data_IF_750449216031
#
_entry.id   IF_750449216031
#
_cell.length_a   1.000
_cell.length_b   1.000
_cell.length_c   1.000
_cell.angle_alpha   90.00
_cell.angle_beta   90.00
_cell.angle_gamma   90.00
#
_symmetry.space_group_name_H-M   'P 1'
#
loop_
_entity.id
_entity.type
_entity.pdbx_description
1 polymer ?
#
# COMPACT_ATOMS: atom_id res chain seq x y z
N UNK A 1 -0.32 6.92 -5.20
CA UNK A 1 0.33 5.53 -5.38
C UNK A 1 1.56 5.85 -6.03
N UNK A 2 1.02 5.55 -7.41
CA UNK A 2 2.05 5.24 -8.63
C UNK A 2 3.39 6.12 -8.32
N UNK A 3 2.89 7.41 -8.22
CA UNK A 3 4.22 8.05 -8.23
C UNK A 3 5.14 8.13 -6.88
N UNK A 4 4.73 7.78 -5.55
CA UNK A 4 5.45 7.52 -4.24
C UNK A 4 6.22 6.40 -4.74
N UNK A 5 5.59 5.18 -5.61
CA UNK A 5 6.28 3.77 -5.88
C UNK A 5 7.89 3.81 -6.60
N UNK A 6 7.55 4.89 -7.80
CA UNK A 6 8.17 5.23 -8.56
C UNK A 6 9.77 6.44 -7.97
N UNK A 7 9.10 7.42 -7.08
CA UNK A 7 9.90 7.78 -6.49
C UNK A 7 11.03 7.20 -5.27
N UNK A 8 10.45 6.54 -4.53
CA UNK A 8 10.54 6.05 -3.01
C UNK A 8 11.27 4.71 -3.05
N UNK A 9 10.71 3.87 -3.98
CA UNK A 9 10.90 2.32 -4.45
C UNK A 9 9.50 1.73 -3.74
N UNK A 10 9.32 0.71 -4.24
CA UNK A 10 8.18 -0.53 -3.70
C UNK A 10 8.26 -0.62 -2.24
N UNK A 11 9.57 -1.25 -1.74
CA UNK A 11 9.72 -1.57 -0.61
C UNK A 11 9.56 -0.98 0.85
N UNK A 12 9.70 0.85 0.32
CA UNK A 12 9.35 1.66 1.38
C UNK A 12 8.04 2.34 1.33
N UNK A 13 7.31 2.14 0.34
CA UNK A 13 5.78 2.29 0.40
C UNK A 13 4.56 0.98 1.45
N UNK A 14 3.98 1.70 2.10
CA UNK A 14 2.81 0.74 3.12
C UNK A 14 1.77 1.51 2.84
N UNK A 15 0.50 0.56 2.86
CA UNK A 15 -0.85 0.35 3.34
C UNK A 15 -1.21 0.82 4.60
N UNK A 16 -2.04 2.34 4.80
CA UNK A 16 -2.78 2.47 5.13
C UNK A 16 -4.01 3.56 5.38
N UNK A 17 -5.27 3.33 6.41
CA UNK A 17 -6.67 3.45 5.64
C UNK A 17 -6.98 4.73 6.47
N UNK A 18 -6.25 5.66 7.57
CA UNK A 18 -6.16 6.64 8.63
C UNK A 18 -7.67 6.36 8.87
N UNK A 19 -8.51 5.28 9.63
CA UNK A 19 -9.45 4.71 10.20
C UNK A 19 -9.46 5.63 11.60
N UNK A 20 -10.13 6.26 12.09
CA UNK A 20 -11.78 7.14 11.28
C UNK A 20 -12.16 7.81 10.90
N UNK A 21 -11.37 8.66 10.00
CA UNK A 21 -11.62 9.53 9.14
C UNK A 21 -11.69 8.75 7.84
N UNK A 22 -10.95 7.99 7.14
CA UNK A 22 -11.38 7.78 5.77
C UNK A 22 -12.00 6.21 5.82
N UNK A 23 -12.88 5.95 4.90
CA UNK A 23 -13.23 5.04 4.38
C UNK A 23 -12.98 3.60 4.01
N UNK A 24 -12.94 2.43 4.77
CA UNK A 24 -11.94 1.05 4.58
C UNK A 24 -12.06 0.61 3.27
N UNK A 25 -13.29 0.36 2.65
CA UNK A 25 -13.68 -0.08 1.34
C UNK A 25 -13.09 1.39 0.70
N UNK A 26 -13.17 2.36 0.25
CA UNK A 26 -12.15 3.28 -0.54
C UNK A 26 -10.95 3.51 -0.59
N UNK A 27 -10.53 3.12 0.87
CA UNK A 27 -8.80 2.62 0.47
C UNK A 27 -8.37 1.43 0.25
N UNK A 28 -8.85 0.57 0.03
CA UNK A 28 -8.96 -0.76 -0.17
C UNK A 28 -8.92 -1.06 -2.02
N UNK A 29 -9.65 -0.33 -2.42
CA UNK A 29 -10.25 -0.38 -3.88
C UNK A 29 -9.32 0.56 -4.97
N UNK A 30 -8.64 1.41 -3.77
CA UNK A 30 -7.33 2.26 -4.30
C UNK A 30 -5.96 1.68 -4.90
N UNK A 31 -6.14 0.61 -3.90
CA UNK A 31 -4.87 -0.12 -4.31
C UNK A 31 -5.39 -1.57 -5.28
N UNK A 32 -6.41 -1.89 -5.37
CA UNK A 32 -6.87 -3.15 -6.33
C UNK A 32 -6.95 -2.21 -7.63
N UNK A 33 -7.22 -0.82 -7.75
CA UNK A 33 -7.35 -0.52 -8.94
C UNK A 33 -6.12 0.65 -9.29
N UNK A 34 -4.84 0.03 -8.75
CA UNK A 34 -3.37 0.89 -8.90
C UNK A 34 -3.02 -0.14 -10.07
N UNK A 35 -2.60 0.96 -11.00
CA UNK A 35 -1.70 0.07 -12.30
C UNK A 35 -0.40 -0.22 -11.91
N UNK A 36 -0.25 -1.32 -10.73
CA UNK A 36 1.14 -2.18 -10.46
C UNK A 36 1.01 -2.83 -10.24
N UNK A 37 2.10 -3.87 -10.91
CA UNK A 37 2.72 -5.34 -10.54
C UNK A 37 1.80 -5.61 -9.74
N UNK A 38 0.99 -7.39 -9.87
CA UNK A 38 0.33 -7.97 -8.73
C UNK A 38 1.56 -7.97 -7.10
N UNK A 39 2.69 -8.56 -7.49
CA UNK A 39 3.64 -8.66 -6.82
C UNK A 39 3.95 -7.09 -6.00
N UNK A 40 4.15 -6.19 -6.36
CA UNK A 40 4.20 -4.67 -6.00
C UNK A 40 2.74 -4.29 -4.79
N UNK A 41 2.09 -4.65 -5.39
CA UNK A 41 0.86 -4.25 -4.85
C UNK A 41 0.94 -5.54 -3.16
N UNK A 42 0.95 -6.93 -3.52
CA UNK A 42 0.87 -7.41 -2.38
C UNK A 42 2.44 -7.17 -1.67
N UNK A 43 3.37 -6.47 -1.80
CA UNK A 43 4.45 -6.13 -1.28
C UNK A 43 3.47 -4.69 -0.29
N UNK A 44 2.87 -3.38 -0.63
CA UNK A 44 2.03 -2.45 -0.05
C UNK A 44 1.41 -2.54 0.59
N UNK A 45 0.54 -4.08 0.38
CA UNK A 45 -0.60 -4.42 1.25
C UNK A 45 -0.12 -4.95 2.30
N UNK A 46 0.44 -5.75 2.77
CA UNK A 46 0.73 -6.11 3.45
C UNK A 46 2.47 -7.22 4.05
N UNK A 47 3.07 -6.98 2.66
CA UNK A 47 4.82 -7.59 2.85
C UNK A 47 5.39 -6.65 3.37
N UNK A 48 5.57 -5.44 3.16
CA UNK A 48 6.45 -4.05 3.87
C UNK A 48 6.15 -3.88 5.14
N UNK A 49 4.39 -4.12 5.78
CA UNK A 49 3.69 -3.75 6.86
C UNK A 49 4.02 -4.91 7.98
N UNK A 50 4.23 -6.08 7.46
CA UNK A 50 5.30 -6.92 8.41
C UNK A 50 6.39 -7.32 8.80
N UNK A 51 7.26 -6.69 7.74
CA UNK A 51 8.67 -6.01 7.74
C UNK A 51 9.21 -5.10 8.69
N UNK A 52 8.45 -3.83 8.11
CA UNK A 52 9.16 -2.62 9.07
C UNK A 52 8.68 -2.56 10.31
N UNK A 53 7.41 -2.67 10.72
CA UNK A 53 7.15 -2.86 12.45
C UNK A 53 7.25 -3.99 13.23
N UNK A 54 7.55 -5.45 12.54
CA UNK A 54 8.28 -6.33 12.66
C UNK A 54 6.37 -7.21 13.31
N UNK A 55 5.70 -7.44 12.86
CA UNK A 55 4.55 -8.12 12.66
C UNK A 55 4.37 -9.55 11.93
#
# INVERSE_FOLDING_TARGET
MHAAVLTVGADAVMFAVDYPYEETAEAVASIEKADLPPRTKEKIAHLNARRVPGI
#
